data_IF_636230336489
#
_entry.id   IF_636230336489
#
_cell.length_a   1.000
_cell.length_b   1.000
_cell.length_c   1.000
_cell.angle_alpha   90.00
_cell.angle_beta   90.00
_cell.angle_gamma   90.00
#
_symmetry.space_group_name_H-M   'P 1'
#
loop_
_entity.id
_entity.type
_entity.pdbx_description
1 polymer ?
#
# COMPACT_ATOMS: atom_id res chain seq x y z
N UNK A 1 37.70 -6.56 -51.62
CA UNK A 1 38.75 -6.25 -52.21
C UNK A 1 37.66 -6.03 -53.21
N UNK A 2 38.08 -4.49 -54.13
CA UNK A 2 38.38 -3.27 -53.63
C UNK A 2 37.81 -2.06 -54.47
N UNK A 3 37.90 -1.24 -54.35
CA UNK A 3 37.86 0.14 -54.95
C UNK A 3 36.87 0.95 -55.52
N UNK A 4 36.80 2.38 -55.23
CA UNK A 4 37.26 3.62 -55.63
C UNK A 4 36.78 3.69 -57.13
N UNK A 5 36.27 5.37 -56.79
CA UNK A 5 36.06 5.68 -57.84
C UNK A 5 35.57 7.11 -57.53
N UNK A 6 35.36 8.28 -57.14
CA UNK A 6 36.26 9.40 -58.11
C UNK A 6 35.88 10.08 -59.49
N UNK A 7 34.61 11.43 -59.68
CA UNK A 7 35.02 12.48 -60.07
C UNK A 7 34.43 12.27 -61.71
N UNK A 8 33.38 13.76 -61.47
CA UNK A 8 33.56 14.47 -62.65
C UNK A 8 34.15 15.87 -62.54
N UNK A 9 35.02 16.70 -62.73
CA UNK A 9 35.28 17.57 -64.00
C UNK A 9 34.34 18.74 -63.47
N UNK A 10 35.32 19.99 -63.57
CA UNK A 10 34.97 21.42 -64.32
C UNK A 10 34.84 21.47 -66.14
N UNK A 11 35.15 22.83 -66.36
CA UNK A 11 35.83 23.83 -65.85
C UNK A 11 34.50 25.15 -66.00
N UNK A 12 34.94 26.51 -65.66
CA UNK A 12 36.22 27.14 -66.92
C UNK A 12 35.99 28.62 -66.13
N UNK A 13 37.73 29.42 -66.25
CA UNK A 13 37.84 30.41 -66.95
C UNK A 13 36.95 31.88 -66.28
N UNK A 14 37.02 32.73 -66.52
CA UNK A 14 38.19 33.53 -66.87
C UNK A 14 38.65 34.94 -66.51
N UNK A 15 40.00 35.25 -66.06
CA UNK A 15 40.50 36.66 -65.77
C UNK A 15 40.23 37.84 -66.48
N UNK A 16 40.44 39.00 -66.28
CA UNK A 16 41.25 40.26 -66.47
C UNK A 16 41.21 40.86 -65.23
N UNK A 17 42.53 40.87 -64.22
CA UNK A 17 43.68 41.58 -64.60
C UNK A 17 43.43 43.35 -64.74
N UNK A 18 43.66 44.65 -63.78
CA UNK A 18 44.74 45.31 -64.36
C UNK A 18 44.99 46.39 -62.84
N UNK A 19 45.87 46.93 -62.41
CA UNK A 19 47.15 46.53 -61.46
C UNK A 19 46.84 48.32 -60.94
N UNK A 20 48.07 48.11 -59.35
CA UNK A 20 48.83 49.28 -58.94
C UNK A 20 48.12 50.11 -58.08
N UNK A 21 48.37 50.33 -56.83
CA UNK A 21 49.41 51.06 -55.91
C UNK A 21 49.59 50.74 -54.61
N UNK A 22 50.63 50.67 -54.22
CA UNK A 22 50.99 50.14 -52.77
C UNK A 22 50.72 51.15 -51.46
N UNK A 23 50.03 51.11 -50.87
CA UNK A 23 50.19 51.99 -49.69
C UNK A 23 49.93 51.59 -48.39
N UNK A 24 51.62 51.29 -47.86
CA UNK A 24 51.21 50.48 -46.57
C UNK A 24 50.67 51.57 -45.60
N UNK A 25 49.72 50.72 -45.04
CA UNK A 25 48.90 51.47 -43.94
C UNK A 25 49.23 50.20 -42.86
N UNK A 26 49.39 50.83 -42.06
CA UNK A 26 50.49 50.02 -40.23
C UNK A 26 48.96 49.68 -39.60
N UNK A 27 48.72 48.44 -39.81
CA UNK A 27 47.14 48.26 -39.11
C UNK A 27 47.93 48.12 -37.43
N UNK A 28 47.14 48.87 -36.61
CA UNK A 28 47.90 48.02 -35.05
C UNK A 28 46.47 47.42 -34.65
N UNK A 29 46.87 46.01 -34.16
CA UNK A 29 45.86 44.81 -34.18
C UNK A 29 45.52 45.43 -32.53
N UNK A 30 45.18 46.10 -31.87
CA UNK A 30 44.38 46.09 -31.12
C UNK A 30 43.44 44.73 -30.86
N UNK A 31 44.01 44.04 -30.10
CA UNK A 31 43.85 42.40 -29.33
C UNK A 31 42.68 42.64 -28.02
N UNK A 32 41.94 43.06 -28.53
CA UNK A 32 40.42 42.93 -27.30
C UNK A 32 40.60 41.74 -26.35
N UNK A 33 41.57 41.46 -25.38
CA UNK A 33 41.20 40.66 -24.38
C UNK A 33 39.35 40.81 -23.67
N UNK A 34 38.57 40.06 -24.72
CA UNK A 34 37.77 39.27 -23.68
C UNK A 34 37.58 38.22 -22.52
N UNK A 35 37.56 39.46 -21.36
CA UNK A 35 37.80 38.58 -20.40
C UNK A 35 36.18 37.31 -20.06
N UNK A 36 36.16 36.77 -21.01
CA UNK A 36 35.28 35.73 -20.05
C UNK A 36 34.73 35.63 -18.49
N UNK A 37 34.40 35.98 -17.91
CA UNK A 37 33.83 35.95 -16.55
C UNK A 37 33.64 34.34 -16.72
N UNK A 38 34.98 33.28 -16.26
CA UNK A 38 34.39 32.25 -15.45
C UNK A 38 33.13 32.54 -14.25
N UNK A 39 32.16 31.91 -14.74
CA UNK A 39 31.15 31.55 -14.09
C UNK A 39 31.66 30.55 -12.75
N UNK A 40 32.31 31.09 -11.71
CA UNK A 40 32.73 29.89 -10.54
C UNK A 40 31.34 29.60 -10.00
N UNK A 41 31.45 28.04 -10.17
CA UNK A 41 30.31 27.17 -9.93
C UNK A 41 30.29 26.87 -8.67
N UNK A 42 30.26 27.46 -7.40
CA UNK A 42 30.78 26.73 -6.03
C UNK A 42 30.02 25.83 -6.06
N UNK A 43 30.82 24.53 -6.28
CA UNK A 43 30.32 23.07 -5.58
C UNK A 43 28.84 23.09 -4.59
N UNK A 44 28.10 22.91 -4.52
CA UNK A 44 27.20 22.95 -3.47
C UNK A 44 27.42 21.72 -2.90
N UNK A 45 28.27 21.34 -1.78
CA UNK A 45 28.29 20.50 -0.96
C UNK A 45 26.82 19.93 -0.30
N UNK A 46 26.27 18.55 -0.72
CA UNK A 46 25.12 18.32 -0.57
C UNK A 46 25.61 16.75 0.47
N UNK A 47 24.66 16.59 1.21
CA UNK A 47 24.71 15.08 1.76
C UNK A 47 23.28 14.53 2.00
N UNK A 48 23.05 13.11 2.57
CA UNK A 48 21.67 12.60 2.21
C UNK A 48 21.19 12.72 3.54
N UNK A 49 19.98 12.75 3.59
CA UNK A 49 19.03 12.59 5.31
C UNK A 49 18.20 11.18 4.76
N UNK A 50 18.32 10.14 5.35
CA UNK A 50 17.63 9.05 5.77
C UNK A 50 16.74 8.75 7.42
N UNK A 51 15.97 9.78 7.57
CA UNK A 51 15.02 10.27 8.66
C UNK A 51 13.46 9.04 8.74
N UNK A 52 13.75 9.23 10.24
CA UNK A 52 12.27 8.67 10.66
C UNK A 52 11.55 9.45 11.37
N UNK A 53 10.10 9.29 11.38
CA UNK A 53 8.71 10.25 11.64
C UNK A 53 8.14 9.31 12.28
N UNK A 54 8.03 9.54 13.84
CA UNK A 54 7.18 8.86 14.47
C UNK A 54 6.65 9.43 15.14
N UNK A 55 5.32 8.55 15.72
CA UNK A 55 4.15 9.85 16.89
C UNK A 55 5.12 9.30 18.10
N UNK A 56 4.47 9.93 19.84
CA UNK A 56 5.00 9.44 21.01
C UNK A 56 4.84 8.05 21.23
N UNK A 57 3.95 7.44 20.92
CA UNK A 57 3.49 5.97 20.87
C UNK A 57 4.81 5.16 19.87
N UNK A 58 5.54 5.84 19.48
CA UNK A 58 6.81 4.85 18.11
C UNK A 58 6.06 4.43 17.29
N UNK A 59 4.67 4.37 17.06
CA UNK A 59 3.94 4.28 15.95
C UNK A 59 4.57 4.84 14.31
N UNK A 60 4.69 4.31 13.39
CA UNK A 60 5.37 5.21 12.06
C UNK A 60 4.09 6.06 11.87
N UNK A 61 4.44 7.59 11.39
CA UNK A 61 3.78 8.29 10.85
C UNK A 61 3.68 8.53 9.68
N UNK A 62 3.06 8.51 8.69
CA UNK A 62 2.80 8.47 7.30
C UNK A 62 2.54 9.79 6.39
N UNK A 63 3.34 10.41 5.43
CA UNK A 63 2.63 11.28 4.95
C UNK A 63 2.96 13.52 5.80
N UNK A 64 4.14 12.87 6.61
CA UNK A 64 4.95 13.92 7.47
C UNK A 64 5.28 14.58 6.55
N UNK A 65 5.73 16.06 6.00
CA UNK A 65 5.94 17.00 4.94
C UNK A 65 7.16 17.28 6.42
N UNK A 66 8.69 17.14 5.36
CA UNK A 66 9.71 17.42 5.60
C UNK A 66 10.36 18.35 5.04
N UNK A 67 10.98 19.24 5.79
CA UNK A 67 11.21 21.04 5.14
C UNK A 67 13.06 20.77 5.56
N UNK A 68 13.89 21.82 4.88
CA UNK A 68 15.44 21.68 5.56
C UNK A 68 15.88 23.33 4.96
N UNK A 69 15.59 23.78 6.15
CA UNK A 69 16.23 25.30 5.83
C UNK A 69 14.94 26.15 4.97
N UNK A 70 14.81 26.92 4.14
CA UNK A 70 14.29 27.71 3.17
C UNK A 70 13.70 26.92 2.07
N UNK A 71 14.07 25.69 1.82
CA UNK A 71 13.72 24.84 0.68
C UNK A 71 11.90 24.69 0.32
N UNK A 72 11.13 24.57 -0.96
CA UNK A 72 10.11 24.20 -0.63
C UNK A 72 10.26 22.58 -0.57
N UNK A 73 9.03 21.77 0.14
CA UNK A 73 9.51 20.39 0.26
C UNK A 73 10.33 19.47 -0.17
N UNK A 74 11.22 19.36 1.01
CA UNK A 74 12.14 18.19 0.50
C UNK A 74 12.39 16.97 0.31
N UNK A 75 11.60 16.38 1.59
CA UNK A 75 10.59 14.77 1.20
C UNK A 75 9.05 14.59 2.06
N UNK A 76 8.71 13.76 1.96
CA UNK A 76 7.34 13.06 2.44
C UNK A 76 7.72 11.68 3.52
N UNK A 77 7.26 11.48 4.21
CA UNK A 77 7.19 10.43 5.47
C UNK A 77 6.09 8.93 4.37
N UNK A 78 6.68 7.92 4.26
CA UNK A 78 6.46 7.05 3.53
C UNK A 78 5.40 5.65 4.59
N UNK A 79 4.74 5.05 4.30
CA UNK A 79 4.01 4.14 5.18
C UNK A 79 4.49 3.11 6.18
N UNK A 80 6.01 3.47 6.00
CA UNK A 80 6.68 2.92 7.15
C UNK A 80 7.28 4.39 8.38
N UNK A 81 6.76 5.51 8.02
CA UNK A 81 7.45 6.88 8.67
C UNK A 81 8.69 6.91 8.21
N UNK A 82 9.33 6.56 6.98
CA UNK A 82 10.39 6.84 6.38
C UNK A 82 10.84 7.68 5.74
N UNK A 83 11.69 8.85 5.69
CA UNK A 83 12.13 9.55 4.38
C UNK A 83 13.16 9.48 3.96
N UNK A 84 13.37 10.19 3.02
CA UNK A 84 14.72 10.15 2.07
C UNK A 84 14.99 11.58 1.62
N UNK A 85 15.81 12.40 2.16
CA UNK A 85 16.07 13.71 1.10
C UNK A 85 17.48 13.99 0.66
N UNK A 86 17.49 13.73 -0.67
CA UNK A 86 19.08 13.82 -1.36
C UNK A 86 19.18 15.01 -1.58
N UNK A 87 20.46 15.20 -1.99
CA UNK A 87 21.32 16.60 -2.09
C UNK A 87 20.57 17.69 -0.83
N UNK A 88 21.11 17.57 0.05
CA UNK A 88 20.42 18.70 1.12
C UNK A 88 21.92 19.14 1.55
N UNK A 89 21.64 20.55 1.23
CA UNK A 89 22.71 21.19 1.55
C UNK A 89 23.82 20.70 2.62
N UNK A 90 24.96 20.99 2.78
CA UNK A 90 25.93 20.34 4.10
C UNK A 90 25.94 21.74 4.76
N UNK A 91 26.03 21.41 5.71
CA UNK A 91 25.80 22.20 6.93
C UNK A 91 25.05 22.25 8.01
N UNK A 92 24.67 22.73 9.26
CA UNK A 92 23.91 22.92 10.52
C UNK A 92 22.29 23.73 9.48
N UNK A 93 21.21 22.95 9.41
CA UNK A 93 19.63 23.08 8.93
C UNK A 93 19.01 22.73 10.11
N UNK A 94 18.03 23.45 10.23
CA UNK A 94 16.76 23.91 10.75
C UNK A 94 16.14 22.11 10.25
N UNK A 95 15.75 20.87 10.24
CA UNK A 95 14.52 20.35 9.75
C UNK A 95 13.35 20.35 10.35
N UNK A 96 12.31 21.11 9.71
CA UNK A 96 11.08 21.50 10.17
C UNK A 96 10.11 20.05 9.74
N UNK A 97 9.46 19.50 10.36
CA UNK A 97 8.46 18.24 10.29
C UNK A 97 6.94 18.72 10.49
N UNK A 98 6.03 18.68 9.73
CA UNK A 98 4.76 19.21 9.62
C UNK A 98 3.45 18.06 8.88
N UNK A 99 2.56 17.54 9.85
CA UNK A 99 1.44 16.79 9.55
C UNK A 99 0.25 17.37 10.17
N UNK A 100 -0.40 17.44 9.44
CA UNK A 100 -1.93 17.54 9.80
C UNK A 100 -2.40 16.76 11.05
N UNK A 101 -3.38 17.32 11.99
CA UNK A 101 -3.68 16.56 13.35
C UNK A 101 -2.47 16.47 13.93
N UNK A 102 -1.13 17.24 13.94
CA UNK A 102 -0.04 17.15 14.62
C UNK A 102 0.68 18.63 15.20
N UNK A 103 1.38 18.56 16.46
CA UNK A 103 2.03 19.79 16.64
C UNK A 103 3.42 19.92 15.87
N UNK A 104 3.82 20.40 15.26
CA UNK A 104 4.99 21.06 13.99
C UNK A 104 6.26 21.19 14.79
N UNK A 105 7.49 20.16 14.24
CA UNK A 105 8.35 19.98 15.12
C UNK A 105 10.08 20.52 14.36
N UNK A 106 10.67 21.13 15.36
CA UNK A 106 11.53 21.34 14.77
C UNK A 106 13.11 21.15 15.39
N UNK A 107 13.81 20.35 14.38
CA UNK A 107 15.88 19.91 14.49
C UNK A 107 16.31 20.29 13.74
N UNK A 108 17.28 20.64 15.13
CA UNK A 108 18.91 21.33 14.44
C UNK A 108 19.60 19.89 14.17
N UNK A 109 20.09 19.75 12.61
CA UNK A 109 20.49 19.14 11.89
C UNK A 109 22.02 19.55 11.65
N UNK A 110 22.73 18.57 11.36
CA UNK A 110 24.29 18.93 10.88
C UNK A 110 24.42 17.78 9.82
N UNK A 111 24.34 18.34 8.56
CA UNK A 111 24.29 17.57 7.31
C UNK A 111 25.79 17.73 6.64
N UNK A 112 26.51 16.56 6.78
CA UNK A 112 27.87 16.70 5.91
C UNK A 112 27.99 16.06 4.69
N UNK A 113 28.96 16.64 3.65
CA UNK A 113 28.83 16.53 2.06
C UNK A 113 29.29 15.10 1.92
N UNK A 114 28.25 14.45 1.58
CA UNK A 114 28.56 13.11 0.90
C UNK A 114 28.32 11.94 1.91
N UNK A 115 27.91 12.14 2.93
CA UNK A 115 27.49 11.63 4.30
C UNK A 115 26.02 11.40 3.91
N UNK A 116 25.62 10.32 4.70
CA UNK A 116 23.87 9.98 5.30
C UNK A 116 23.58 10.18 6.79
N UNK A 117 22.94 10.76 7.10
CA UNK A 117 22.51 10.99 8.53
C UNK A 117 21.08 10.60 8.54
N UNK A 118 20.60 9.70 9.63
CA UNK A 118 19.61 9.22 10.44
C UNK A 118 18.90 9.89 11.05
N UNK A 119 18.04 11.00 11.52
CA UNK A 119 17.38 11.49 12.59
C UNK A 119 15.90 10.96 12.64
N UNK A 120 15.66 10.94 14.02
CA UNK A 120 14.33 10.10 14.34
C UNK A 120 13.04 11.43 14.75
N UNK A 121 12.66 11.77 14.58
CA UNK A 121 11.63 12.79 14.81
C UNK A 121 10.03 12.38 15.33
N UNK A 122 9.92 13.25 16.67
CA UNK A 122 9.00 12.28 17.01
C UNK A 122 7.66 13.54 17.31
N UNK A 123 6.55 13.40 16.73
CA UNK A 123 5.58 14.34 16.73
C UNK A 123 4.32 13.64 17.37
N UNK A 124 4.15 14.92 18.25
CA UNK A 124 3.02 15.05 19.13
C UNK A 124 1.70 15.67 18.41
N UNK A 125 0.61 14.39 18.46
CA UNK A 125 -0.53 14.92 18.55
C UNK A 125 -1.50 15.75 19.40
N UNK A 126 -2.23 16.69 18.31
CA UNK A 126 -3.15 18.19 18.76
C UNK A 126 -4.12 17.10 18.74
N UNK A 127 -4.96 17.40 20.41
CA UNK A 127 -6.00 16.62 20.72
C UNK A 127 -6.99 16.95 19.69
N UNK A 128 -7.71 15.96 19.14
CA UNK A 128 -9.18 16.03 18.53
C UNK A 128 -9.75 14.63 19.03
N UNK A 129 -10.23 14.49 19.86
CA UNK A 129 -10.96 13.50 19.63
C UNK A 129 -12.09 13.62 19.27
N UNK A 130 -12.11 12.48 18.14
CA UNK A 130 -13.54 11.82 17.47
C UNK A 130 -13.33 10.46 18.10
N UNK A 131 -14.90 10.21 18.41
CA UNK A 131 -14.60 8.67 19.18
C UNK A 131 -14.51 7.59 17.85
N UNK A 132 -13.58 6.62 18.09
CA UNK A 132 -13.28 5.65 17.61
C UNK A 132 -14.15 4.35 16.65
N UNK A 133 -14.50 4.59 15.72
CA UNK A 133 -15.33 3.53 15.30
C UNK A 133 -14.59 2.08 15.75
N UNK A 134 -15.46 1.51 16.65
CA UNK A 134 -14.75 0.17 17.82
C UNK A 134 -15.55 -0.89 16.80
N UNK A 135 -14.44 -1.78 16.62
CA UNK A 135 -14.45 -2.77 15.57
C UNK A 135 -14.33 -3.83 16.80
N UNK A 136 -15.67 -4.97 17.30
CA UNK A 136 -15.53 -5.57 18.01
C UNK A 136 -16.43 -7.07 17.62
N UNK A 137 -15.14 -7.70 17.28
CA UNK A 137 -15.56 -9.18 17.25
C UNK A 137 -16.18 -9.32 15.69
N UNK A 138 -16.29 -10.66 15.05
CA UNK A 138 -16.25 -11.00 14.00
C UNK A 138 -17.63 -10.80 13.23
N UNK A 139 -18.37 -9.68 13.10
CA UNK A 139 -19.49 -9.37 12.50
C UNK A 139 -19.38 -8.77 11.35
N UNK A 140 -20.15 -10.14 10.88
CA UNK A 140 -20.33 -9.64 9.14
C UNK A 140 -20.07 -10.05 8.44
N UNK A 141 -19.56 -11.28 8.61
CA UNK A 141 -18.85 -12.06 7.31
C UNK A 141 -19.66 -12.07 6.43
N UNK A 142 -19.95 -11.09 5.40
CA UNK A 142 -20.53 -11.23 4.02
C UNK A 142 -20.18 -11.99 3.07
N UNK A 143 -20.57 -13.39 2.56
CA UNK A 143 -20.19 -13.67 1.31
C UNK A 143 -19.56 -15.27 1.73
N UNK A 144 -18.79 -15.53 0.87
CA UNK A 144 -18.08 -17.54 1.09
C UNK A 144 -17.70 -17.95 2.37
N UNK A 145 -16.60 -16.93 3.10
CA UNK A 145 -16.11 -16.73 4.14
C UNK A 145 -17.24 -17.08 5.41
N UNK A 146 -18.11 -16.47 5.79
CA UNK A 146 -19.06 -16.55 5.99
C UNK A 146 -19.43 -18.22 6.40
N UNK A 147 -19.52 -19.03 5.34
CA UNK A 147 -19.68 -20.28 5.71
C UNK A 147 -18.92 -21.18 6.21
N UNK A 148 -17.75 -20.98 5.43
CA UNK A 148 -16.65 -21.38 6.04
C UNK A 148 -17.12 -21.24 7.95
N UNK A 149 -16.65 -20.01 8.53
CA UNK A 149 -16.20 -20.18 9.61
C UNK A 149 -17.82 -20.33 10.55
N UNK A 150 -19.10 -20.70 9.99
CA UNK A 150 -19.83 -21.42 10.13
C UNK A 150 -19.78 -23.02 10.52
N UNK A 151 -18.91 -23.44 9.64
CA UNK A 151 -18.76 -24.90 9.34
C UNK A 151 -17.46 -25.11 10.26
N UNK A 152 -16.64 -24.19 10.47
CA UNK A 152 -15.35 -24.15 11.25
C UNK A 152 -15.87 -24.49 12.67
N UNK A 153 -17.17 -23.61 13.13
CA UNK A 153 -17.94 -23.54 14.74
C UNK A 153 -18.50 -25.25 14.49
N UNK A 154 -19.14 -25.55 13.56
CA UNK A 154 -19.75 -27.15 13.64
C UNK A 154 -18.80 -27.88 13.77
N UNK A 155 -17.36 -27.89 13.57
CA UNK A 155 -16.57 -28.94 14.28
C UNK A 155 -16.72 -30.11 13.22
N UNK A 156 -17.25 -30.10 11.96
CA UNK A 156 -17.70 -31.11 10.75
C UNK A 156 -16.30 -30.95 9.81
N UNK A 157 -15.51 -32.00 9.55
CA UNK A 157 -14.17 -32.16 8.75
C UNK A 157 -12.84 -31.42 9.49
N UNK A 158 -11.69 -30.89 8.62
CA UNK A 158 -10.92 -30.49 9.23
C UNK A 158 -10.36 -29.09 7.93
N UNK A 159 -10.15 -28.40 9.35
CA UNK A 159 -9.88 -26.52 8.79
C UNK A 159 -8.69 -26.26 9.10
N UNK A 160 -8.18 -25.09 8.19
CA UNK A 160 -7.17 -24.91 8.29
C UNK A 160 -7.21 -23.14 8.12
N UNK A 161 -7.82 -22.22 8.93
CA UNK A 161 -7.38 -21.03 9.00
C UNK A 161 -6.13 -20.32 8.14
N UNK A 162 -5.99 -18.98 8.03
CA UNK A 162 -4.90 -18.36 7.78
C UNK A 162 -4.02 -18.45 8.59
N UNK A 163 -3.99 -17.99 9.83
CA UNK A 163 -3.52 -18.13 11.42
C UNK A 163 -2.82 -19.49 11.02
N UNK A 164 -3.61 -20.64 11.28
CA UNK A 164 -2.91 -22.08 11.35
C UNK A 164 -2.06 -22.44 10.14
N UNK A 165 -2.57 -21.95 8.92
CA UNK A 165 -1.10 -21.94 8.02
C UNK A 165 0.24 -21.09 7.92
N UNK A 166 -0.01 -20.35 8.20
CA UNK A 166 1.19 -19.38 8.81
C UNK A 166 1.64 -19.99 9.59
N UNK A 167 1.51 -20.37 11.13
CA UNK A 167 2.06 -20.85 12.07
C UNK A 167 2.45 -22.55 12.05
N UNK A 168 2.04 -23.27 11.13
CA UNK A 168 2.23 -24.12 10.53
C UNK A 168 3.80 -24.35 9.28
N UNK A 169 3.85 -23.27 8.77
CA UNK A 169 4.60 -22.98 7.65
C UNK A 169 4.81 -23.98 6.37
N UNK A 170 3.99 -24.56 6.17
CA UNK A 170 4.12 -25.51 4.73
C UNK A 170 4.70 -25.06 3.77
N UNK A 171 5.73 -25.67 2.95
CA UNK A 171 6.21 -25.88 1.96
C UNK A 171 5.75 -25.49 0.66
N UNK A 172 4.47 -26.65 0.66
CA UNK A 172 3.26 -26.80 -0.32
C UNK A 172 2.31 -26.88 0.79
N UNK A 173 0.78 -27.11 -0.34
CA UNK A 173 -0.34 -27.57 0.32
C UNK A 173 -0.46 -28.79 0.64
N UNK A 174 0.38 -29.78 -0.07
CA UNK A 174 -0.32 -31.12 0.47
C UNK A 174 0.36 -31.25 1.91
N UNK A 175 1.43 -30.56 2.38
CA UNK A 175 2.49 -30.64 3.80
C UNK A 175 1.29 -30.81 4.95
N UNK A 176 0.16 -29.79 4.44
CA UNK A 176 -0.95 -29.47 5.60
C UNK A 176 -1.77 -30.70 5.71
N UNK A 177 -2.13 -31.05 4.52
CA UNK A 177 -2.84 -32.11 4.32
C UNK A 177 -1.56 -33.22 4.93
N UNK A 178 -0.85 -33.80 4.85
CA UNK A 178 0.03 -34.68 5.80
C UNK A 178 -0.41 -35.09 7.15
N UNK A 179 -1.10 -33.73 7.98
CA UNK A 179 -1.61 -34.52 9.14
C UNK A 179 -2.86 -34.30 9.72
N UNK A 180 -3.64 -34.46 7.95
CA UNK A 180 -5.14 -35.06 8.35
C UNK A 180 -5.21 -36.66 8.47
N UNK A 181 -6.22 -36.87 9.77
CA UNK A 181 -7.01 -38.03 9.28
C UNK A 181 -7.78 -38.86 8.24
N UNK A 182 -7.28 -40.26 7.42
CA UNK A 182 -7.91 -40.72 6.27
C UNK A 182 -7.55 -40.05 5.15
N UNK A 183 -6.33 -39.28 4.95
CA UNK A 183 -5.39 -38.63 3.95
C UNK A 183 -4.23 -39.07 3.30
N UNK A 184 -3.97 -39.56 2.44
CA UNK A 184 -2.28 -39.86 1.98
C UNK A 184 -2.23 -39.20 0.75
N UNK A 185 -0.72 -38.87 0.55
CA UNK A 185 -0.10 -38.57 -0.10
C UNK A 185 0.63 -39.50 -1.15
N UNK A 186 -0.12 -39.17 -2.14
CA UNK A 186 1.22 -40.13 -3.40
C UNK A 186 2.28 -39.30 -3.82
N UNK A 187 3.59 -39.62 -3.55
CA UNK A 187 4.56 -38.83 -4.54
C UNK A 187 4.63 -39.58 -5.81
N UNK A 188 4.71 -39.11 -7.02
CA UNK A 188 5.30 -39.46 -8.28
C UNK A 188 6.33 -38.76 -8.51
N UNK A 189 7.69 -39.13 -8.47
CA UNK A 189 8.43 -37.99 -9.07
C UNK A 189 8.20 -36.26 -8.65
N UNK A 190 8.25 -35.47 -8.94
CA UNK A 190 8.00 -34.35 -8.54
C UNK A 190 6.26 -33.69 -8.01
N UNK A 191 5.59 -34.92 -8.31
CA UNK A 191 3.81 -34.45 -8.43
C UNK A 191 3.52 -35.33 -6.95
N UNK A 192 2.73 -34.07 -6.05
CA UNK A 192 2.15 -34.62 -5.16
C UNK A 192 0.56 -34.95 -5.47
N UNK A 193 -0.51 -36.35 -5.19
CA UNK A 193 -1.53 -36.63 -5.54
C UNK A 193 -2.30 -37.31 -3.73
N UNK A 194 -3.13 -36.37 -3.72
CA UNK A 194 -4.05 -36.83 -2.69
C UNK A 194 -5.10 -37.77 -2.67
N UNK A 195 -5.11 -38.83 -1.87
CA UNK A 195 -5.81 -39.99 -1.73
C UNK A 195 -6.70 -39.96 -0.45
N UNK A 196 -7.85 -40.43 -0.80
CA UNK A 196 -8.53 -40.25 0.62
C UNK A 196 -9.31 -41.52 0.73
N UNK A 197 -9.59 -42.43 2.29
CA UNK A 197 -10.26 -43.70 2.64
C UNK A 197 -9.22 -44.78 1.51
N UNK A 198 -8.04 -44.79 1.98
CA UNK A 198 -7.23 -46.01 1.84
C UNK A 198 -7.22 -46.63 0.40
N UNK A 199 -6.82 -46.64 -0.75
CA UNK A 199 -6.61 -46.81 -1.98
C UNK A 199 -7.04 -45.88 -3.45
N UNK A 200 -7.76 -45.36 -3.72
CA UNK A 200 -7.79 -45.20 -5.20
C UNK A 200 -8.53 -43.86 -5.58
N UNK A 201 -8.87 -43.12 -4.80
CA UNK A 201 -10.15 -42.05 -5.60
C UNK A 201 -9.11 -40.82 -4.93
N UNK A 202 -8.84 -39.42 -5.79
CA UNK A 202 -8.82 -38.09 -5.57
C UNK A 202 -10.30 -37.26 -4.71
N UNK A 203 -10.06 -35.96 -4.19
CA UNK A 203 -11.19 -35.32 -3.86
C UNK A 203 -11.32 -34.75 -4.42
N UNK A 204 -12.79 -33.97 -4.41
CA UNK A 204 -13.23 -32.85 -5.54
C UNK A 204 -12.77 -31.75 -4.69
N UNK A 205 -12.44 -30.97 -5.85
CA UNK A 205 -11.57 -29.43 -5.30
C UNK A 205 -12.87 -28.48 -5.56
N UNK A 206 -12.85 -27.66 -4.76
CA UNK A 206 -13.87 -26.48 -5.17
C UNK A 206 -12.63 -25.08 -4.72
N UNK A 207 -12.99 -23.89 -5.11
CA UNK A 207 -11.94 -22.75 -5.64
C UNK A 207 -13.13 -22.02 -5.08
N UNK A 208 -13.25 -20.78 -3.96
CA UNK A 208 -14.50 -20.24 -4.20
C UNK A 208 -16.00 -20.26 -3.94
N UNK A 209 -16.22 -22.12 -3.70
CA UNK A 209 -17.40 -22.00 -4.10
C UNK A 209 -17.80 -22.79 -5.64
N UNK A 210 -16.59 -22.73 -6.35
CA UNK A 210 -16.93 -23.36 -7.37
C UNK A 210 -16.04 -24.38 -7.89
N UNK A 211 -16.40 -25.56 -8.38
CA UNK A 211 -15.92 -26.91 -8.43
C UNK A 211 -15.36 -27.03 -9.47
N UNK A 212 -14.06 -27.65 -9.34
CA UNK A 212 -12.75 -27.57 -10.06
C UNK A 212 -12.92 -29.27 -10.56
N UNK A 213 -14.01 -29.69 -11.41
CA UNK A 213 -14.45 -30.78 -11.86
C UNK A 213 -13.14 -31.47 -13.17
N UNK A 214 -12.65 -31.06 -13.69
CA UNK A 214 -11.62 -30.92 -14.67
C UNK A 214 -10.17 -31.61 -14.61
N UNK A 215 -10.79 -33.17 -13.81
CA UNK A 215 -9.66 -33.97 -13.19
C UNK A 215 -9.26 -34.00 -12.35
N UNK A 216 -7.97 -34.63 -11.96
CA UNK A 216 -7.08 -34.56 -10.39
C UNK A 216 -6.50 -33.18 -10.72
N UNK A 217 -6.80 -31.92 -9.60
CA UNK A 217 -6.16 -31.27 -9.20
C UNK A 217 -4.65 -31.14 -8.69
N UNK A 218 -3.92 -30.46 -9.05
CA UNK A 218 -2.85 -30.56 -8.56
C UNK A 218 -2.62 -29.51 -7.20
N UNK A 219 -2.43 -29.85 -6.35
CA UNK A 219 -3.00 -28.98 -5.40
C UNK A 219 -1.35 -27.88 -4.86
N UNK A 220 -0.46 -28.71 -5.07
CA UNK A 220 0.84 -28.63 -5.12
C UNK A 220 1.59 -26.98 -5.88
N UNK A 221 0.79 -26.72 -7.11
CA UNK A 221 0.34 -25.60 -8.24
C UNK A 221 -0.12 -24.27 -7.73
N UNK A 222 -0.56 -24.28 -6.34
CA UNK A 222 -0.99 -23.24 -5.66
C UNK A 222 -0.46 -22.76 -4.47
N UNK A 223 0.22 -21.52 -4.17
CA UNK A 223 0.73 -21.22 -2.98
C UNK A 223 -0.37 -21.36 -1.24
N UNK A 224 -0.12 -22.34 -0.83
CA UNK A 224 -0.66 -22.19 0.83
C UNK A 224 -1.24 -21.26 1.09
N UNK A 225 -0.28 -20.10 1.04
CA UNK A 225 -0.23 -18.58 1.99
C UNK A 225 -1.50 -17.53 1.12
N UNK A 226 -2.64 -18.05 -0.36
CA UNK A 226 -2.95 -17.61 -1.18
C UNK A 226 -4.26 -17.61 -0.34
N UNK A 227 -4.75 -18.61 -0.01
CA UNK A 227 -5.92 -18.77 1.07
C UNK A 227 -5.88 -18.42 2.05
N UNK A 228 -7.46 -18.04 2.67
CA UNK A 228 -7.78 -17.39 3.79
C UNK A 228 -7.95 -18.87 4.73
N UNK A 229 -8.39 -19.53 3.94
CA UNK A 229 -9.42 -21.01 4.50
C UNK A 229 -9.41 -22.51 3.95
N UNK A 230 -9.06 -22.94 4.24
CA UNK A 230 -8.94 -24.36 3.27
C UNK A 230 -10.06 -25.65 4.36
N UNK A 231 -10.92 -26.19 3.87
CA UNK A 231 -11.72 -27.12 4.44
C UNK A 231 -11.69 -28.73 3.83
N UNK A 232 -11.42 -29.83 4.42
CA UNK A 232 -10.79 -30.92 4.27
C UNK A 232 -12.48 -32.02 4.83
N UNK A 233 -12.78 -32.24 4.20
CA UNK A 233 -13.87 -33.34 4.14
C UNK A 233 -13.15 -34.84 3.95
N UNK A 234 -13.49 -35.53 4.89
CA UNK A 234 -12.29 -37.06 4.36
C UNK A 234 -13.61 -38.38 3.73
N UNK A 235 -14.88 -37.62 3.62
CA UNK A 235 -16.17 -38.59 3.13
C UNK A 235 -17.18 -37.94 2.90
N UNK A 236 -18.19 -38.40 2.19
CA UNK A 236 -19.88 -37.98 2.04
C UNK A 236 -20.83 -37.19 3.19
N UNK A 237 -20.40 -38.22 3.80
CA UNK A 237 -21.48 -37.84 5.21
C UNK A 237 -20.81 -36.88 5.94
N UNK A 238 -19.70 -36.50 5.69
CA UNK A 238 -19.22 -35.05 6.49
C UNK A 238 -19.25 -33.78 5.74
N UNK A 239 -19.47 -33.79 4.05
CA UNK A 239 -19.49 -33.21 3.31
C UNK A 239 -20.23 -32.45 3.33
N UNK A 240 -20.89 -31.24 3.50
CA UNK A 240 -21.86 -29.90 3.26
C UNK A 240 -22.31 -29.95 1.81
N UNK A 241 -23.77 -30.42 1.93
CA UNK A 241 -24.95 -30.12 0.81
C UNK A 241 -24.23 -29.30 0.08
N UNK A 242 -24.34 -28.17 -0.24
CA UNK A 242 -23.70 -27.23 -0.94
C UNK A 242 -22.30 -27.63 -1.77
N UNK A 243 -21.72 -28.75 -1.76
CA UNK A 243 -20.27 -28.93 -1.94
C UNK A 243 -20.33 -30.56 -2.25
N UNK A 244 -21.55 -31.24 -2.17
CA UNK A 244 -21.75 -32.48 -2.76
C UNK A 244 -21.52 -32.92 -4.33
N UNK A 245 -20.79 -33.15 -4.94
CA UNK A 245 -20.51 -32.55 -6.27
C UNK A 245 -21.81 -33.49 -7.06
N UNK A 246 -22.24 -32.84 -8.78
CA UNK A 246 -22.81 -33.56 -9.30
C UNK A 246 -23.17 -35.43 -9.24
N UNK A 247 -24.36 -35.33 -10.10
CA UNK A 247 -24.30 -37.07 -10.22
C UNK A 247 -23.35 -37.77 -11.32
N UNK A 248 -22.58 -35.93 -11.82
CA UNK A 248 -21.65 -37.03 -12.82
C UNK A 248 -20.35 -37.02 -12.38
N UNK A 249 -20.10 -36.49 -11.01
CA UNK A 249 -19.10 -36.21 -10.09
C UNK A 249 -19.38 -36.60 -8.47
N UNK A 250 -18.53 -38.02 -8.01
CA UNK A 250 -19.21 -38.03 -6.96
C UNK A 250 -18.13 -37.37 -5.97
N UNK A 251 -18.66 -37.14 -4.77
CA UNK A 251 -17.98 -36.49 -3.41
C UNK A 251 -17.82 -37.84 -2.87
N UNK A 252 -18.10 -38.85 -3.13
CA UNK A 252 -18.07 -40.58 -2.89
C UNK A 252 -16.45 -40.36 -1.50
N UNK A 253 -15.28 -39.73 -2.04
CA UNK A 253 -13.79 -39.73 -2.01
C UNK A 253 -13.59 -38.38 -0.54
N UNK A 254 -14.40 -37.64 -0.54
CA UNK A 254 -14.31 -36.05 -0.16
C UNK A 254 -14.08 -35.25 -0.74
N UNK A 255 -14.14 -33.93 -0.03
CA UNK A 255 -14.08 -32.84 -0.53
C UNK A 255 -13.01 -31.44 -0.05
N UNK A 256 -11.94 -31.63 -0.59
CA UNK A 256 -10.92 -29.92 0.01
C UNK A 256 -11.68 -28.95 -0.96
N UNK A 257 -12.18 -27.87 0.18
CA UNK A 257 -12.44 -26.21 -0.59
C UNK A 257 -11.54 -25.63 0.05
N UNK A 258 -11.05 -24.89 -0.99
CA UNK A 258 -10.19 -23.72 -0.86
C UNK A 258 -10.96 -22.60 -1.37
N UNK A 259 -10.25 -21.47 -0.29
CA UNK A 259 -11.32 -20.47 0.08
C UNK A 259 -9.90 -19.38 -0.22
N UNK A 260 -9.98 -18.80 -1.23
CA UNK A 260 -8.68 -18.04 -1.85
C UNK A 260 -8.85 -16.75 -0.71
N UNK A 261 -7.58 -15.73 -0.74
CA UNK A 261 -7.74 -14.53 -0.02
C UNK A 261 -8.44 -13.59 -0.58
N UNK A 262 -9.47 -13.10 -0.42
CA UNK A 262 -10.18 -11.82 -0.90
C UNK A 262 -8.90 -11.17 -0.95
N UNK A 263 -8.10 -10.50 -1.86
CA UNK A 263 -6.77 -10.21 -1.42
C UNK A 263 -7.13 -9.50 -0.63
N UNK A 264 -6.25 -8.44 0.45
CA UNK A 264 -5.87 -7.24 1.38
C UNK A 264 -5.16 -6.68 -0.18
N UNK A 265 -5.72 -6.29 -1.31
CA UNK A 265 -5.03 -5.46 -2.20
C UNK A 265 -4.50 -4.97 -1.99
N UNK A 266 -2.86 -5.04 -2.33
CA UNK A 266 -1.37 -4.22 -1.85
C UNK A 266 -1.76 -3.00 -2.35
N UNK A 267 -1.31 -2.25 -1.13
CA UNK A 267 -1.69 -0.71 -1.27
C UNK A 267 -0.98 -0.31 -2.60
N UNK A 268 -1.94 -0.07 -3.54
CA UNK A 268 -1.47 0.44 -5.34
C UNK A 268 0.03 1.40 -4.70
N UNK A 269 0.71 0.35 -5.28
CA UNK A 269 2.54 1.67 -5.74
C UNK A 269 2.35 2.72 -6.11
N UNK A 270 2.36 3.78 -5.61
CA UNK A 270 2.18 5.38 -6.21
C UNK A 270 3.20 5.67 -7.34
N UNK A 271 3.01 5.88 -8.34
CA UNK A 271 3.72 5.77 -9.63
C UNK A 271 4.47 7.00 -9.86
N UNK A 272 5.56 6.96 -9.97
CA UNK A 272 6.99 8.26 -9.68
C UNK A 272 6.32 9.41 -10.15
N UNK A 273 6.32 10.06 -9.39
CA UNK A 273 5.97 11.42 -9.39
C UNK A 273 4.17 11.83 -8.85
N UNK A 274 3.50 11.00 -8.95
CA UNK A 274 2.27 10.89 -8.55
C UNK A 274 2.11 11.58 -7.08
N UNK A 275 0.87 13.06 -7.03
CA UNK A 275 1.12 13.54 -5.75
C UNK A 275 0.69 12.42 -4.89
N UNK A 276 0.75 12.37 -3.93
CA UNK A 276 0.80 11.32 -2.36
C UNK A 276 -0.36 12.15 -1.87
N UNK A 277 -1.88 11.26 -1.01
CA UNK A 277 -2.76 11.67 -0.61
C UNK A 277 -2.57 12.65 0.36
N UNK A 278 -1.74 12.77 1.32
CA UNK A 278 -1.26 13.76 2.28
C UNK A 278 -1.18 15.01 1.59
N UNK A 279 0.18 15.07 -0.16
CA UNK A 279 0.42 16.42 -0.89
C UNK A 279 -0.51 16.58 -1.31
N UNK A 280 -1.95 15.84 -1.50
CA UNK A 280 -2.92 16.18 -2.74
C UNK A 280 -3.96 17.08 -1.29
N UNK A 281 -4.41 16.39 -0.11
CA UNK A 281 -5.12 17.58 0.85
C UNK A 281 -4.06 18.69 1.36
N UNK A 282 -2.93 18.68 1.56
CA UNK A 282 -1.94 19.67 1.81
C UNK A 282 -2.64 21.10 1.00
N UNK A 283 -2.22 20.73 -0.80
CA UNK A 283 -2.57 21.34 -1.76
C UNK A 283 -4.23 22.38 -1.52
N UNK A 284 -4.92 21.21 -1.45
CA UNK A 284 -6.62 21.36 -1.44
C UNK A 284 -6.59 22.62 0.07
N UNK A 285 -5.89 22.13 0.97
CA UNK A 285 -6.30 23.23 2.08
C UNK A 285 -5.40 24.64 1.75
N UNK A 286 -4.30 24.47 1.55
CA UNK A 286 -3.27 26.04 1.07
C UNK A 286 -4.08 26.67 0.07
N UNK A 287 -5.16 26.41 -1.00
CA UNK A 287 -5.88 26.61 -2.08
C UNK A 287 -7.23 26.63 -1.10
N UNK A 288 -7.78 27.04 0.15
CA UNK A 288 -9.08 27.18 0.54
C UNK A 288 -10.26 26.04 0.19
N UNK A 289 -9.96 24.90 -0.40
CA UNK A 289 -10.97 24.13 -1.26
C UNK A 289 -11.29 23.09 -0.50
N UNK A 290 -10.73 23.14 1.52
CA UNK A 290 -11.23 21.87 2.22
C UNK A 290 -11.01 22.57 3.39
N UNK A 291 -11.55 22.11 4.09
CA UNK A 291 -11.20 23.12 5.71
C UNK A 291 -11.22 21.65 6.62
N UNK A 292 -10.41 22.64 7.94
CA UNK A 292 -10.09 21.15 8.79
C UNK A 292 -11.57 21.55 9.80
N UNK A 293 -11.33 20.72 10.64
CA UNK A 293 -12.43 20.82 12.25
C UNK A 293 -12.73 22.25 12.39
N UNK A 294 -11.07 22.41 12.73
CA UNK A 294 -11.01 23.82 13.50
C UNK A 294 -11.68 25.35 12.25
N UNK A 295 -11.91 24.81 11.38
CA UNK A 295 -11.90 26.11 9.94
C UNK A 295 -13.63 26.05 10.12
N UNK A 296 -14.74 24.99 10.78
CA UNK A 296 -16.14 24.90 10.02
C UNK A 296 -16.57 24.69 11.43
N UNK A 297 -18.22 25.42 10.79
CA UNK A 297 -19.01 25.69 11.89
C UNK A 297 -19.78 24.39 12.67
N UNK A 298 -20.05 23.29 11.50
CA UNK A 298 -20.41 22.03 12.04
C UNK A 298 -19.23 20.56 11.34
N UNK A 299 -19.07 20.00 12.18
CA UNK A 299 -17.72 19.29 11.79
C UNK A 299 -18.65 18.50 10.90
N UNK A 300 -18.35 17.36 9.63
CA UNK A 300 -18.64 16.30 9.11
C UNK A 300 -18.40 15.42 10.28
N UNK A 301 -19.24 14.28 10.10
CA UNK A 301 -19.46 13.00 10.75
C UNK A 301 -20.00 11.93 9.85
N UNK A 302 -19.66 10.60 10.74
CA UNK A 302 -20.24 9.78 10.06
C UNK A 302 -21.90 9.42 10.13
N UNK A 303 -22.80 9.26 9.27
CA UNK A 303 -23.85 9.12 8.84
C UNK A 303 -24.37 7.80 10.02
N UNK A 304 -24.70 7.88 11.46
CA UNK A 304 -25.39 7.04 12.07
C UNK A 304 -26.26 5.90 11.68
N UNK A 305 -27.11 6.48 10.91
CA UNK A 305 -28.39 5.73 10.10
C UNK A 305 -27.77 4.22 9.64
N UNK A 306 -26.96 4.49 8.78
CA UNK A 306 -26.23 3.78 8.14
C UNK A 306 -24.80 3.00 8.37
N UNK A 307 -24.12 2.61 9.76
CA UNK A 307 -22.66 2.33 9.81
C UNK A 307 -22.19 1.03 9.37
N UNK A 308 -21.35 1.47 8.20
CA UNK A 308 -20.58 0.23 7.80
C UNK A 308 -19.57 0.07 8.45
N UNK A 309 -19.29 -1.03 9.14
CA UNK A 309 -18.25 -1.44 9.99
C UNK A 309 -17.33 -2.35 9.11
N UNK A 310 -15.88 -1.68 9.22
CA UNK A 310 -14.94 -2.52 8.76
C UNK A 310 -15.08 -4.39 8.68
N UNK A 311 -14.50 -5.17 8.48
CA UNK A 311 -14.09 -6.57 8.91
C UNK A 311 -12.91 -6.44 9.76
N UNK A 312 -12.94 -7.28 11.10
CA UNK A 312 -11.52 -7.45 11.22
C UNK A 312 -10.89 -8.49 10.69
N UNK A 313 -9.49 -8.64 10.49
CA UNK A 313 -8.79 -9.60 9.42
C UNK A 313 -8.30 -10.97 10.55
N UNK A 314 -8.56 -12.10 9.95
CA UNK A 314 -8.77 -13.17 10.68
C UNK A 314 -7.56 -13.32 11.30
N UNK A 315 -6.46 -13.50 10.56
CA UNK A 315 -4.68 -13.33 10.89
C UNK A 315 -4.79 -12.93 12.33
N UNK A 316 -5.21 -11.20 12.46
CA UNK A 316 -5.54 -11.01 14.10
C UNK A 316 -6.57 -11.59 14.89
N UNK A 317 -7.31 -11.64 14.37
CA UNK A 317 -8.91 -11.67 15.16
C UNK A 317 -8.25 -13.21 16.04
N UNK A 318 -8.50 -14.32 15.19
CA UNK A 318 -7.55 -15.45 15.41
C UNK A 318 -6.29 -15.86 16.59
N UNK A 319 -5.27 -14.92 16.28
CA UNK A 319 -4.16 -14.28 17.09
C UNK A 319 -4.67 -13.65 18.56
N UNK A 320 -5.86 -13.00 18.45
CA UNK A 320 -6.14 -12.20 19.45
C UNK A 320 -5.24 -10.78 19.40
N UNK A 321 -4.80 -10.33 18.47
CA UNK A 321 -4.40 -9.45 18.68
C UNK A 321 -5.15 -8.08 18.11
N UNK A 322 -5.35 -6.62 19.39
CA UNK A 322 -5.76 -5.96 18.74
C UNK A 322 -4.95 -4.58 17.97
N UNK A 323 -5.80 -3.90 16.89
CA UNK A 323 -5.51 -3.11 16.37
C UNK A 323 -6.50 -1.85 16.25
N UNK A 324 -4.86 -1.08 15.80
CA UNK A 324 -5.40 0.40 15.89
C UNK A 324 -5.14 1.11 14.60
N UNK A 325 -5.97 1.77 13.64
CA UNK A 325 -6.07 2.43 12.49
C UNK A 325 -6.41 3.92 12.79
N UNK A 326 -5.35 4.97 12.22
CA UNK A 326 -6.24 6.41 11.76
C UNK A 326 -6.52 6.33 10.55
N UNK A 327 -7.72 6.99 9.71
CA UNK A 327 -7.62 6.52 8.52
C UNK A 327 -7.99 8.58 8.45
N UNK A 328 -7.38 9.16 7.43
CA UNK A 328 -6.95 10.31 6.65
C UNK A 328 -8.03 10.30 5.44
N UNK A 329 -8.78 11.01 4.86
CA UNK A 329 -9.63 11.54 3.67
C UNK A 329 -10.38 12.59 3.69
N UNK A 330 -10.72 13.37 2.65
CA UNK A 330 -11.67 14.01 2.55
C UNK A 330 -13.32 13.67 2.40
N UNK A 331 -14.06 14.82 3.37
CA UNK A 331 -15.43 14.29 3.07
C UNK A 331 -16.03 15.24 1.93
N UNK A 332 -16.49 14.87 0.87
CA UNK A 332 -16.98 15.49 -0.14
C UNK A 332 -18.44 16.29 0.38
N UNK A 333 -18.71 17.30 -0.45
CA UNK A 333 -20.43 17.91 -0.18
C UNK A 333 -21.62 17.37 -0.62
N UNK A 334 -21.32 16.16 -1.10
CA UNK A 334 -22.23 14.96 -1.43
C UNK A 334 -22.24 13.94 -0.01
N UNK A 335 -21.66 14.00 0.65
CA UNK A 335 -21.59 13.07 2.00
C UNK A 335 -20.58 11.79 1.44
N UNK A 336 -19.92 11.73 0.70
CA UNK A 336 -18.76 10.66 0.23
C UNK A 336 -17.76 10.91 0.54
N UNK A 337 -16.87 9.80 1.29
CA UNK A 337 -15.54 10.23 0.74
C UNK A 337 -14.73 10.40 -0.57
N UNK A 338 -13.80 11.43 -0.36
CA UNK A 338 -12.75 11.17 -1.66
C UNK A 338 -11.80 10.63 -1.79
N UNK A 339 -12.20 9.44 -2.09
CA UNK A 339 -11.11 8.07 -2.04
C UNK A 339 -9.58 8.07 -2.37
N UNK A 340 -9.33 8.74 -3.68
CA UNK A 340 -8.09 9.53 -3.61
C UNK A 340 -7.30 10.62 -2.80
N UNK A 341 -7.82 10.90 -1.41
CA UNK A 341 -7.21 11.50 -0.74
C UNK A 341 -7.28 10.32 0.81
N UNK A 342 -7.64 9.07 0.51
CA UNK A 342 -7.77 8.24 1.64
C UNK A 342 -6.04 8.11 1.74
N UNK A 343 -5.85 8.30 3.28
CA UNK A 343 -4.56 7.61 3.86
C UNK A 343 -4.55 6.93 5.00
N UNK A 344 -3.87 6.45 5.53
CA UNK A 344 -3.80 5.22 6.85
C UNK A 344 -2.38 6.49 7.41
N UNK A 345 -2.90 7.41 8.45
CA UNK A 345 -2.05 8.25 8.72
C UNK A 345 -0.69 7.21 9.95
N UNK A 346 -1.89 6.27 10.63
CA UNK A 346 -1.11 5.51 11.64
C UNK A 346 -1.44 4.31 11.50
N UNK A 347 -0.89 3.19 11.67
CA UNK A 347 -1.45 1.68 11.81
C UNK A 347 -0.84 0.97 12.68
N UNK A 348 -1.25 0.21 13.76
CA UNK A 348 -0.68 -1.08 14.18
C UNK A 348 -0.21 -2.19 13.50
N UNK A 349 -1.27 -2.47 12.63
CA UNK A 349 -0.90 -3.39 11.34
C UNK A 349 -1.14 -3.10 10.04
N UNK A 350 -0.66 -3.48 8.84
CA UNK A 350 -0.51 -2.96 7.43
C UNK A 350 -1.98 -3.64 7.32
N UNK A 351 -2.44 -5.13 7.54
CA UNK A 351 -3.80 -5.82 7.31
C UNK A 351 -5.18 -4.72 7.78
N UNK A 352 -5.16 -3.97 8.65
CA UNK A 352 -6.02 -3.13 8.63
C UNK A 352 -6.47 -2.21 8.09
N UNK A 353 -5.77 -1.75 7.12
CA UNK A 353 -5.43 -0.62 6.00
C UNK A 353 -6.75 -1.09 5.22
N UNK A 354 -6.82 -2.25 4.38
CA UNK A 354 -8.06 -2.13 3.30
C UNK A 354 -9.08 -2.43 3.98
N UNK A 355 -9.46 -3.08 4.64
CA UNK A 355 -10.69 -3.23 5.82
C UNK A 355 -11.71 -1.82 6.07
N UNK A 356 -10.64 -0.92 6.27
CA UNK A 356 -10.60 0.33 6.67
C UNK A 356 -11.39 1.65 5.32
N UNK A 357 -10.21 0.94 4.20
CA UNK A 357 -10.96 1.72 3.39
C UNK A 357 -11.70 1.65 2.46
N UNK A 358 -12.00 -0.15 2.70
CA UNK A 358 -13.32 -0.63 1.72
C UNK A 358 -14.84 0.01 2.84
N UNK A 359 -14.77 0.07 3.92
CA UNK A 359 -15.61 0.83 4.77
C UNK A 359 -16.17 2.04 4.41
N UNK A 360 -14.70 2.90 4.55
CA UNK A 360 -14.73 4.09 4.23
C UNK A 360 -15.60 4.66 2.84
N UNK A 361 -14.96 3.92 2.09
CA UNK A 361 -15.43 4.21 0.93
C UNK A 361 -17.26 3.76 0.32
N UNK A 362 -17.63 2.30 1.47
CA UNK A 362 -19.38 2.50 1.25
C UNK A 362 -19.82 3.40 2.18
N UNK A 363 -19.47 3.77 3.29
CA UNK A 363 -19.96 4.72 4.65
C UNK A 363 -20.36 6.19 3.70
N UNK A 364 -21.28 6.32 4.74
CA UNK A 364 -22.36 8.01 4.18
C UNK A 364 -21.50 8.36 5.62
N UNK A 365 -21.24 9.73 5.23
CA UNK A 365 -21.14 11.15 5.69
C UNK A 365 -22.37 12.39 6.08
N UNK A 366 -22.59 12.72 7.36
CA UNK A 366 -23.06 14.23 6.98
C UNK A 366 -21.89 15.58 6.69
N UNK A 367 -21.85 16.30 5.77
CA UNK A 367 -21.15 17.22 5.33
C UNK A 367 -20.63 18.21 6.03
N UNK A 368 -19.64 18.77 6.12
CA UNK A 368 -19.38 19.42 6.81
C UNK A 368 -20.26 21.16 6.53
N UNK A 369 -20.50 21.73 7.64
CA UNK A 369 -20.91 23.44 7.49
C UNK A 369 -20.13 24.43 7.92
N UNK A 370 -20.12 25.84 6.86
CA UNK A 370 -19.03 26.72 7.43
C UNK A 370 -19.92 28.02 6.62
N UNK A 371 -20.07 28.85 7.62
CA UNK A 371 -21.02 30.39 7.29
C UNK A 371 -22.46 29.84 6.36
N UNK A 372 -23.06 28.62 7.02
CA UNK A 372 -23.97 28.29 6.25
C UNK A 372 -24.27 27.30 4.86
N UNK A 373 -23.21 27.11 4.50
CA UNK A 373 -22.51 26.30 3.33
C UNK A 373 -22.04 24.99 3.09
N UNK A 374 -22.79 24.09 2.67
CA UNK A 374 -22.02 22.56 2.67
C UNK A 374 -20.95 23.12 1.92
N UNK A 375 -19.24 22.46 2.99
CA UNK A 375 -18.22 22.70 2.51
C UNK A 375 -17.56 21.14 2.87
N UNK A 376 -16.67 20.69 1.80
CA UNK A 376 -15.47 19.86 1.79
C UNK A 376 -14.78 19.95 3.20
N UNK A 377 -14.53 18.84 3.92
CA UNK A 377 -14.05 18.70 5.43
C UNK A 377 -12.73 17.60 5.32
N UNK A 378 -11.30 17.77 5.43
CA UNK A 378 -10.59 16.70 6.02
C UNK A 378 -11.66 16.26 7.37
N UNK A 379 -11.17 14.83 7.49
CA UNK A 379 -11.79 13.96 8.31
C UNK A 379 -10.35 13.45 8.65
N UNK A 380 -10.17 13.46 10.20
CA UNK A 380 -9.71 11.83 10.42
C UNK A 380 -10.18 10.84 11.29
N UNK A 381 -10.22 9.71 11.04
CA UNK A 381 -11.69 8.51 11.83
C UNK A 381 -10.58 7.58 12.44
N UNK A 382 -10.32 7.25 13.34
CA UNK A 382 -10.19 6.40 14.16
C UNK A 382 -10.54 5.04 14.28
N UNK A 383 -10.23 4.09 14.00
CA UNK A 383 -11.20 2.54 14.15
C UNK A 383 -10.01 1.94 15.10
N UNK A 384 -10.85 1.25 16.02
CA UNK A 384 -10.37 0.50 16.94
C UNK A 384 -10.62 -0.66 16.91
N UNK A 385 -9.96 -2.48 16.61
CA UNK A 385 -10.26 -3.58 16.29
C UNK A 385 -9.46 -4.32 17.79
N UNK A 386 -10.85 -4.48 18.51
CA UNK A 386 -10.61 -5.32 19.58
C UNK A 386 -11.17 -6.70 19.44
N UNK A 387 -10.57 -7.57 19.98
CA UNK A 387 -10.74 -9.23 19.91
C UNK A 387 -11.90 -9.34 20.79
N UNK A 388 -13.02 -10.26 20.24
CA UNK A 388 -13.93 -10.54 21.57
C UNK A 388 -13.70 -11.82 22.68
N UNK A 389 -13.34 -11.58 23.38
CA UNK A 389 -13.03 -12.25 23.94
C UNK A 389 -13.44 -13.42 24.88
N UNK A 390 -14.95 -13.22 24.42
CA UNK A 390 -16.01 -13.82 25.26
C UNK A 390 -16.43 -14.64 23.77
N UNK A 391 -16.22 -14.87 22.97
CA UNK A 391 -16.18 -15.51 21.39
C UNK A 391 -15.94 -17.02 21.71
N UNK A 392 -14.97 -17.12 22.83
CA UNK A 392 -14.18 -18.88 23.11
C UNK A 392 -15.07 -19.38 23.96
N UNK A 393 -15.73 -18.89 24.85
CA UNK A 393 -16.71 -19.59 25.73
C UNK A 393 -17.65 -20.05 25.40
N UNK A 394 -17.99 -20.54 23.83
CA UNK A 394 -19.27 -21.10 23.83
C UNK A 394 -19.20 -22.40 22.80
#
# INVERSE_FOLDING_TARGET
>A
MPLRSSLLTAPRSNRRVRPRAAVAALVLVLVRSTVLPAQVTTPVLTGIVKGSVVTEGRTPLVGAQIRFGNAADAAESDDAGQFTAARVNAGSLWLRVRRIGYRPESLLVTVVAGESIEPTVVMKQIAQSIAAVRVVGRRDLTGPMAGFYKRLQSGTGRFFTQAEIVKRQPSRMTDLLRSVPGIRIESRGFDNKVRIRGNRCSPLIWLDGQGLFAGEFDLDSVDPYSFEGIEVYSGPASVPIEFQGNQRVSSSCGTIILWSRRGEPRAKKLKKGEPTPSAIIAQLLAEAQIFTVADVDSAARVDSAMIIRPFYPDSLFDAQVSGELIAEFVVGTNGEALMETFNSITTTDRSLVEPVRRAVREQRFVPAMRKGRVVQQVMQLPFSFVPDSTARRR
#
